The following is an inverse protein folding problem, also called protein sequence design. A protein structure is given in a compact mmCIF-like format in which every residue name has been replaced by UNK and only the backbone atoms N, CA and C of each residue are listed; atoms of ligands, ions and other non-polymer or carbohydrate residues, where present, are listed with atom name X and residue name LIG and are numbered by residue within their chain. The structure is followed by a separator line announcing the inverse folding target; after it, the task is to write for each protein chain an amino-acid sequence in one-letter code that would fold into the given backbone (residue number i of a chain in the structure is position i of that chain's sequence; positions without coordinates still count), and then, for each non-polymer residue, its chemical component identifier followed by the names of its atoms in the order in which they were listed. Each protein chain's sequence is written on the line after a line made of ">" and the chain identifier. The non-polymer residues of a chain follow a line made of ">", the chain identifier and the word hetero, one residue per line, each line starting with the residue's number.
data_IF_050399725989
#
_entry.id   IF_050399725989
#
_cell.length_a   1.000
_cell.length_b   1.000
_cell.length_c   1.000
_cell.angle_alpha   90.00
_cell.angle_beta   90.00
_cell.angle_gamma   90.00
#
_symmetry.space_group_name_H-M   'P 1'
#
loop_
_entity.id
_entity.type
_entity.pdbx_description
1 polymer ?
#
# COMPACT_ATOMS: atom_id res chain seq x y z
N UNK A 1 -6.96 -22.57 -10.46
CA UNK A 1 -7.84 -21.42 -10.22
C UNK A 1 -8.13 -21.55 -8.17
N UNK A 2 -8.62 -20.76 -8.03
CA UNK A 2 -9.32 -20.67 -6.55
C UNK A 2 -10.51 -19.90 -6.41
N UNK A 3 -11.76 -20.81 -6.36
CA UNK A 3 -13.36 -20.20 -5.81
C UNK A 3 -12.95 -18.83 -5.23
N UNK A 4 -13.54 -18.07 -4.73
CA UNK A 4 -13.36 -16.58 -4.54
C UNK A 4 -14.88 -16.04 -3.93
N UNK A 5 -15.16 -15.85 -3.02
CA UNK A 5 -16.21 -15.51 -2.28
C UNK A 5 -16.05 -13.99 -2.06
N UNK A 6 -17.04 -13.10 -1.55
CA UNK A 6 -16.69 -11.79 -1.25
C UNK A 6 -17.59 -11.62 -0.71
N UNK A 7 -17.12 -11.19 1.16
CA UNK A 7 -17.85 -10.96 2.27
C UNK A 7 -18.16 -9.37 2.17
N UNK A 8 -19.10 -8.81 2.22
CA UNK A 8 -19.51 -7.36 2.58
C UNK A 8 -19.53 -7.44 3.73
N UNK A 9 -19.59 -6.53 4.69
CA UNK A 9 -19.71 -6.13 6.32
C UNK A 9 -21.02 -5.82 6.54
N UNK A 10 -21.73 -5.08 5.40
CA UNK A 10 -22.71 -4.57 5.35
C UNK A 10 -24.01 -5.55 4.76
N UNK A 11 -23.53 -6.79 4.68
CA UNK A 11 -24.32 -8.03 4.22
C UNK A 11 -24.33 -9.22 5.01
N UNK A 12 -23.23 -9.04 5.92
CA UNK A 12 -23.11 -10.34 6.94
C UNK A 12 -23.67 -10.10 8.28
N UNK A 13 -23.04 -11.03 8.83
CA UNK A 13 -23.75 -10.81 10.30
C UNK A 13 -22.97 -10.29 11.23
N UNK A 14 -21.69 -9.84 10.63
CA UNK A 14 -21.03 -8.61 11.31
C UNK A 14 -21.83 -7.43 11.85
N UNK A 15 -22.46 -6.94 10.31
CA UNK A 15 -23.44 -5.99 11.00
C UNK A 15 -24.79 -6.37 11.88
N UNK A 16 -24.74 -7.16 12.53
CA UNK A 16 -25.58 -7.95 13.74
C UNK A 16 -25.05 -7.88 15.03
N UNK A 17 -24.00 -7.63 14.73
CA UNK A 17 -23.08 -7.53 16.28
C UNK A 17 -22.70 -9.12 16.75
N UNK A 18 -22.02 -9.61 15.31
CA UNK A 18 -20.81 -11.05 15.46
C UNK A 18 -19.18 -10.29 16.04
N UNK A 19 -19.37 -10.82 16.79
CA UNK A 19 -17.49 -10.82 16.99
C UNK A 19 -16.44 -11.05 16.21
N UNK A 20 -15.56 -10.09 16.07
CA UNK A 20 -14.28 -11.24 15.25
C UNK A 20 -14.00 -12.26 15.68
N UNK A 21 -14.02 -12.85 16.80
CA UNK A 21 -13.54 -14.10 17.05
C UNK A 21 -14.48 -15.29 15.98
N UNK A 22 -15.55 -15.02 16.36
CA UNK A 22 -17.51 -15.95 15.68
C UNK A 22 -16.91 -15.55 14.58
N UNK A 23 -16.81 -14.34 13.73
CA UNK A 23 -16.63 -14.16 12.27
C UNK A 23 -15.15 -14.99 11.99
N UNK A 24 -14.57 -15.08 12.43
CA UNK A 24 -12.82 -15.47 12.31
C UNK A 24 -12.94 -17.20 12.74
N UNK A 25 -13.56 -17.90 13.11
CA UNK A 25 -14.23 -19.42 13.25
C UNK A 25 -14.89 -19.55 12.19
N UNK A 26 -16.46 -18.86 11.92
CA UNK A 26 -17.26 -19.17 11.12
C UNK A 26 -16.85 -19.21 9.33
N UNK A 27 -15.79 -18.29 9.25
CA UNK A 27 -15.15 -17.93 8.30
C UNK A 27 -14.17 -19.08 7.78
N UNK A 28 -13.55 -19.13 8.96
CA UNK A 28 -12.60 -20.18 8.85
C UNK A 28 -12.78 -21.99 8.17
N UNK A 29 -14.22 -21.81 8.51
CA UNK A 29 -14.93 -23.04 8.55
C UNK A 29 -14.92 -23.47 6.54
N UNK A 30 -15.01 -22.39 6.01
CA UNK A 30 -15.44 -22.62 4.50
C UNK A 30 -14.03 -21.88 3.74
N UNK A 31 -12.76 -21.96 4.25
CA UNK A 31 -11.96 -21.22 3.14
C UNK A 31 -10.53 -21.30 3.75
N UNK A 32 -9.88 -21.76 3.26
CA UNK A 32 -8.48 -22.14 2.79
C UNK A 32 -7.38 -20.62 3.14
N UNK A 33 -8.21 -19.59 2.49
CA UNK A 33 -7.29 -18.01 2.19
C UNK A 33 -8.13 -17.21 2.63
N UNK A 34 -8.21 -16.23 3.50
CA UNK A 34 -8.50 -14.95 3.86
C UNK A 34 -8.31 -13.64 3.78
N UNK A 35 -8.52 -12.94 2.49
CA UNK A 35 -7.94 -11.69 2.42
C UNK A 35 -8.81 -10.56 3.26
N UNK A 36 -8.24 -10.05 3.59
CA UNK A 36 -8.94 -8.80 4.40
C UNK A 36 -8.35 -7.38 4.08
N UNK A 37 -9.22 -6.76 3.92
CA UNK A 37 -9.25 -4.85 3.56
C UNK A 37 -9.60 -4.38 4.39
N UNK A 38 -9.21 -3.70 5.56
CA UNK A 38 -9.63 -2.27 6.44
C UNK A 38 -8.30 -1.28 6.57
N UNK A 39 -8.47 -0.50 5.77
CA UNK A 39 -8.00 1.00 5.12
C UNK A 39 -8.53 2.15 5.76
N UNK A 40 -9.75 2.30 6.52
CA UNK A 40 -10.62 3.38 6.90
C UNK A 40 -10.45 4.23 8.04
N UNK A 41 -9.78 3.92 8.97
CA UNK A 41 -9.90 4.18 10.22
C UNK A 41 -8.15 3.67 10.58
N UNK A 42 -7.64 4.99 11.15
CA UNK A 42 -6.24 4.01 12.16
C UNK A 42 -6.31 3.84 13.42
N UNK A 43 -5.68 2.48 13.55
CA UNK A 43 -5.94 1.72 14.58
C UNK A 43 -6.55 0.80 14.63
N UNK A 44 -7.64 0.47 13.45
CA UNK A 44 -8.72 -0.29 13.82
C UNK A 44 -8.52 -1.61 12.53
N UNK A 45 -8.00 -1.26 11.23
CA UNK A 45 -8.01 -2.57 10.28
C UNK A 45 -6.43 -3.29 10.46
N UNK A 46 -5.18 -2.82 11.33
CA UNK A 46 -4.28 -3.90 11.71
C UNK A 46 -5.45 -4.73 12.98
N UNK A 47 -5.22 -3.93 13.72
CA UNK A 47 -5.49 -4.90 14.83
C UNK A 47 -7.12 -5.83 14.99
N UNK A 48 -7.75 -5.41 14.15
CA UNK A 48 -9.12 -6.38 13.64
C UNK A 48 -8.02 -7.17 12.69
N UNK A 49 -7.32 -7.43 12.03
CA UNK A 49 -6.63 -8.82 11.43
C UNK A 49 -5.76 -9.29 12.63
N UNK A 50 -5.52 -8.46 13.36
CA UNK A 50 -4.36 -9.28 14.28
C UNK A 50 -5.27 -9.99 15.08
N UNK A 51 -6.39 -9.66 15.56
CA UNK A 51 -7.42 -10.24 16.65
C UNK A 51 -8.33 -11.08 15.93
N UNK A 52 -8.42 -10.96 14.41
CA UNK A 52 -8.95 -12.65 13.68
C UNK A 52 -8.11 -13.59 13.51
N UNK A 53 -6.90 -13.22 13.92
CA UNK A 53 -5.73 -14.17 13.42
C UNK A 53 -5.41 -15.16 14.83
N UNK A 54 -5.32 -14.19 15.58
CA UNK A 54 -5.40 -14.86 17.51
C UNK A 54 -6.80 -15.71 17.56
N UNK A 55 -7.93 -15.41 17.44
CA UNK A 55 -8.98 -16.09 16.83
C UNK A 55 -8.98 -17.60 16.36
N UNK A 56 -8.65 -17.81 14.96
CA UNK A 56 -8.20 -18.91 14.03
C UNK A 56 -6.99 -19.47 15.03
N UNK A 57 -5.80 -18.78 15.81
CA UNK A 57 -4.81 -19.64 16.33
C UNK A 57 -5.59 -19.85 17.10
N UNK A 58 -6.52 -19.52 18.15
CA UNK A 58 -7.12 -20.06 19.51
C UNK A 58 -7.72 -21.41 18.97
N UNK A 59 -9.21 -20.98 18.13
CA UNK A 59 -9.96 -22.33 17.81
C UNK A 59 -9.07 -23.17 17.16
N UNK A 60 -8.17 -23.47 15.99
CA UNK A 60 -7.57 -24.23 15.95
C UNK A 60 -6.28 -25.07 17.09
N UNK A 61 -5.99 -24.47 18.10
CA UNK A 61 -5.69 -25.14 19.05
C UNK A 61 -6.38 -25.56 20.22
N UNK A 62 -7.79 -25.17 20.06
CA UNK A 62 -8.97 -25.68 21.41
C UNK A 62 -9.38 -26.94 19.98
N UNK A 63 -9.62 -27.21 18.80
CA UNK A 63 -9.36 -28.18 18.06
C UNK A 63 -11.14 -28.11 17.33
N UNK A 64 -11.51 -26.58 17.26
CA UNK A 64 -12.56 -25.89 16.77
C UNK A 64 -12.22 -25.95 15.33
N UNK A 65 -11.19 -25.63 14.70
CA UNK A 65 -10.94 -25.76 13.23
C UNK A 65 -9.60 -26.70 13.09
N UNK A 66 -9.99 -27.36 11.96
CA UNK A 66 -8.84 -28.85 12.15
C UNK A 66 -7.38 -27.99 11.18
N UNK A 67 -8.07 -27.16 10.73
CA UNK A 67 -6.56 -26.12 9.80
C UNK A 67 -6.94 -24.69 10.07
N UNK A 68 -5.65 -24.29 9.86
CA UNK A 68 -5.29 -22.52 9.57
C UNK A 68 -6.20 -21.89 8.45
N UNK A 69 -6.72 -21.56 8.13
CA UNK A 69 -6.79 -20.35 6.92
C UNK A 69 -5.51 -19.82 6.52
N UNK A 70 -4.86 -19.02 5.55
CA UNK A 70 -4.09 -18.39 5.45
C UNK A 70 -4.49 -16.96 5.09
N UNK A 71 -4.01 -15.93 6.24
CA UNK A 71 -4.74 -14.48 6.03
C UNK A 71 -3.72 -13.86 5.26
N UNK A 72 -4.24 -12.94 4.09
CA UNK A 72 -3.78 -12.05 3.25
C UNK A 72 -4.00 -10.59 3.51
N UNK A 73 -3.45 -10.18 3.85
CA UNK A 73 -3.36 -8.83 4.40
C UNK A 73 -3.24 -8.13 2.83
N UNK A 74 -4.80 -7.86 2.38
CA UNK A 74 -4.91 -6.83 1.24
C UNK A 74 -4.56 -5.39 1.26
N UNK A 75 -4.82 -4.60 1.97
CA UNK A 75 -4.54 -3.69 2.99
C UNK A 75 -5.07 -3.20 4.06
N UNK A 76 -3.98 -2.80 4.83
CA UNK A 76 -5.11 -2.14 6.61
C UNK A 76 -4.40 -0.84 6.15
N UNK A 77 -4.76 0.05 7.89
CA UNK A 77 -4.92 1.43 7.88
C UNK A 77 -3.20 1.40 7.98
N UNK A 78 -2.37 1.03 8.36
CA UNK A 78 -0.70 1.02 8.73
C UNK A 78 -0.20 0.70 7.22
N UNK A 79 -0.43 -0.49 6.76
CA UNK A 79 0.41 -0.92 5.37
C UNK A 79 -0.50 -1.61 4.35
N UNK A 80 0.03 -1.50 2.90
CA UNK A 80 -0.58 -2.29 1.66
C UNK A 80 0.57 -2.79 1.36
N UNK A 81 0.69 -4.15 2.10
CA UNK A 81 1.69 -5.02 1.27
C UNK A 81 1.95 -5.95 0.41
N UNK A 82 0.74 -6.02 -0.14
CA UNK A 82 0.39 -6.19 -1.69
C UNK A 82 0.93 -5.26 -2.68
N UNK A 83 0.45 -4.22 -2.47
CA UNK A 83 1.16 -3.09 -3.55
C UNK A 83 2.51 -2.61 -3.35
N UNK A 84 3.01 -2.41 -1.90
CA UNK A 84 4.98 -2.27 -2.01
C UNK A 84 5.26 -3.08 -2.38
N UNK A 85 4.89 -4.68 -2.13
CA UNK A 85 5.43 -5.52 -2.78
C UNK A 85 5.66 -5.54 -4.04
N UNK A 86 4.26 -5.20 -5.09
CA UNK A 86 4.05 -5.61 -6.35
C UNK A 86 5.34 -4.32 -6.74
N UNK A 87 5.10 -3.18 -6.47
CA UNK A 87 5.99 -1.58 -6.97
C UNK A 87 7.09 -2.26 -6.84
N UNK A 88 7.89 -3.19 -5.78
CA UNK A 88 9.20 -3.42 -5.47
C UNK A 88 9.54 -4.29 -6.61
N UNK A 89 8.71 -5.63 -7.02
CA UNK A 89 9.06 -6.20 -8.21
C UNK A 89 9.21 -6.00 -9.44
N UNK A 90 8.11 -4.60 -9.55
CA UNK A 90 8.11 -4.02 -10.61
C UNK A 90 9.83 -3.07 -11.02
N UNK A 91 9.59 -2.42 -9.82
CA UNK A 91 11.31 -1.66 -9.73
C UNK A 91 12.92 -2.90 -9.84
N UNK A 92 12.11 -3.90 -9.48
CA UNK A 92 13.68 -5.23 -9.48
C UNK A 92 13.63 -5.40 -11.13
N UNK A 93 12.44 -5.62 -11.60
CA UNK A 93 12.36 -5.60 -12.88
C UNK A 93 12.92 -4.60 -14.06
N UNK A 94 12.82 -3.64 -13.73
CA UNK A 94 13.14 -3.03 -14.41
C UNK A 94 14.38 -2.13 -14.46
N UNK A 95 14.90 -2.01 -13.24
CA UNK A 95 16.42 -2.54 -13.00
C UNK A 95 17.01 -3.25 -12.96
N UNK A 96 16.83 -4.53 -13.76
CA UNK A 96 17.29 -5.70 -14.06
C UNK A 96 17.52 -6.54 -12.76
N UNK A 97 17.38 -6.00 -11.67
CA UNK A 97 17.99 -7.22 -10.96
C UNK A 97 17.74 -6.44 -9.06
N UNK A 98 17.56 -7.55 -8.34
CA UNK A 98 17.33 -6.73 -6.91
C UNK A 98 19.04 -6.06 -6.83
N UNK A 99 20.15 -6.95 -7.22
CA UNK A 99 21.41 -6.59 -6.47
C UNK A 99 21.67 -4.75 -7.02
N UNK A 100 20.57 -4.76 -8.24
CA UNK A 100 20.71 -3.32 -8.78
C UNK A 100 19.68 -1.95 -7.63
N UNK A 101 19.57 -2.39 -6.83
CA UNK A 101 18.68 -1.47 -6.18
C UNK A 101 19.00 -0.29 -5.38
N UNK A 102 20.38 -0.75 -4.49
CA UNK A 102 21.28 -0.25 -3.59
C UNK A 102 21.51 0.95 -3.97
N UNK A 103 21.00 2.12 -3.47
CA UNK A 103 21.66 3.29 -3.68
C UNK A 103 20.73 3.92 -4.72
N UNK A 104 20.23 3.67 -4.92
CA UNK A 104 18.84 4.36 -5.79
C UNK A 104 17.92 5.28 -4.80
N UNK A 105 17.96 6.31 -5.82
CA UNK A 105 17.20 7.27 -5.38
C UNK A 105 15.49 7.31 -4.86
N UNK A 106 15.22 7.46 -4.19
CA UNK A 106 13.23 7.07 -4.54
C UNK A 106 12.83 8.54 -3.70
N UNK A 107 11.84 9.10 -4.57
CA UNK A 107 11.38 10.09 -4.09
C UNK A 107 9.49 9.90 -3.64
N UNK A 108 9.20 9.12 -2.47
CA UNK A 108 8.04 9.23 -2.33
C UNK A 108 7.69 10.52 -1.74
N UNK A 109 6.36 11.07 -2.51
CA UNK A 109 6.19 12.14 -2.41
C UNK A 109 4.45 12.51 -2.12
N UNK A 110 4.34 13.25 -0.66
CA UNK A 110 2.31 13.72 -1.46
C UNK A 110 2.33 14.16 -2.70
N UNK A 111 0.93 14.16 -3.10
CA UNK A 111 0.53 15.17 -4.51
C UNK A 111 -0.78 15.46 -3.59
N UNK A 112 -0.98 16.50 -4.29
CA UNK A 112 -2.27 17.67 -4.35
C UNK A 112 -3.69 15.75 -4.94
N UNK A 113 -5.06 16.44 -4.03
CA UNK A 113 -6.13 15.72 -4.75
C UNK A 113 -7.03 16.51 -3.66
N UNK A 114 -7.96 16.02 -4.66
CA UNK A 114 -9.73 16.78 -4.46
C UNK A 114 -10.17 16.05 -3.33
N UNK A 115 -9.69 14.75 -3.28
CA UNK A 115 -10.20 14.05 -2.08
C UNK A 115 -9.50 14.11 -0.56
N UNK A 116 -9.80 14.50 0.33
CA UNK A 116 -9.54 14.43 1.57
C UNK A 116 -9.21 13.05 1.87
N UNK A 117 -9.47 11.61 2.13
CA UNK A 117 -9.43 10.54 3.03
C UNK A 117 -8.26 9.60 2.65
N UNK A 118 -7.46 9.96 1.48
CA UNK A 118 -6.76 9.02 1.23
C UNK A 118 -5.95 8.22 2.08
N UNK A 119 -5.74 7.03 1.98
CA UNK A 119 -5.17 5.93 3.40
C UNK A 119 -3.60 6.65 3.18
N UNK A 120 -3.12 6.20 4.59
CA UNK A 120 -1.76 6.12 4.35
C UNK A 120 -0.92 4.59 4.25
N UNK A 121 -1.39 4.10 4.75
CA UNK A 121 -0.95 2.85 4.60
C UNK A 121 -0.15 2.55 2.64
N UNK A 122 -0.24 3.25 1.92
CA UNK A 122 0.71 3.37 0.83
C UNK A 122 1.77 3.82 0.91
N UNK A 123 1.87 5.36 1.32
CA UNK A 123 3.34 5.60 1.49
C UNK A 123 3.74 5.23 2.86
N UNK A 124 3.50 4.83 3.96
CA UNK A 124 3.63 3.69 5.02
C UNK A 124 4.90 2.55 4.18
N UNK A 125 3.98 1.66 3.28
CA UNK A 125 4.30 0.73 2.72
C UNK A 125 5.24 0.59 2.10
N UNK A 126 5.79 1.74 1.17
CA UNK A 126 7.11 2.21 0.50
C UNK A 126 8.18 2.49 1.10
N UNK A 127 7.93 3.27 2.18
CA UNK A 127 9.03 4.10 2.86
C UNK A 127 9.25 2.83 3.83
N UNK A 128 8.54 2.07 4.62
CA UNK A 128 8.97 0.38 5.43
C UNK A 128 9.46 -0.73 4.41
N UNK A 129 9.31 -0.73 3.35
CA UNK A 129 9.92 -1.92 2.11
C UNK A 129 10.70 -1.58 1.92
N UNK A 130 11.47 -0.24 0.81
CA UNK A 130 12.08 0.04 -0.49
C UNK A 130 13.50 0.08 0.65
N UNK A 131 13.15 0.55 2.13
CA UNK A 131 14.37 0.92 2.61
C UNK A 131 14.85 -0.40 3.20
N UNK A 132 14.28 -1.20 2.74
CA UNK A 132 14.95 -2.83 2.98
C UNK A 132 15.79 -3.23 2.30
N UNK A 133 15.63 -2.88 0.95
CA UNK A 133 16.53 -3.14 -0.19
C UNK A 133 17.54 -2.13 -0.32
N UNK A 134 17.90 -1.43 0.73
CA UNK A 134 19.14 -0.66 0.58
C UNK A 134 19.02 0.82 -0.59
N UNK A 135 18.12 1.31 -0.75
CA UNK A 135 17.47 2.41 -1.48
C UNK A 135 18.08 3.50 -0.77
N UNK A 136 17.85 4.69 -1.30
CA UNK A 136 17.92 6.18 -0.59
C UNK A 136 16.55 6.41 -0.87
N UNK A 137 15.81 6.94 0.13
CA UNK A 137 14.52 6.99 0.07
C UNK A 137 13.80 8.62 0.92
N UNK A 138 13.53 9.37 0.10
CA UNK A 138 13.30 10.74 0.69
C UNK A 138 11.55 10.50 0.68
N UNK A 139 11.08 10.62 1.75
CA UNK A 139 9.67 11.15 1.94
C UNK A 139 9.66 12.67 1.98
N UNK A 140 8.40 13.31 1.14
CA UNK A 140 8.31 14.60 1.33
C UNK A 140 6.75 14.99 1.29
N UNK A 141 6.42 16.03 1.79
CA UNK A 141 5.16 16.07 2.02
C UNK A 141 5.07 17.55 2.56
N UNK A 142 4.17 18.80 2.89
CA UNK A 142 3.90 20.11 2.92
C UNK A 142 3.56 19.64 4.71
N UNK A 143 4.18 20.40 5.52
CA UNK A 143 4.02 20.64 6.55
C UNK A 143 2.27 20.36 7.03
N UNK A 144 2.04 19.21 8.03
CA UNK A 144 0.77 18.93 8.42
C UNK A 144 0.74 17.25 7.90
N UNK A 145 1.26 17.33 7.09
CA UNK A 145 1.24 15.87 6.81
C UNK A 145 1.91 14.83 6.68
N UNK A 146 2.42 14.94 7.56
CA UNK A 146 2.77 13.76 8.20
C UNK A 146 2.09 12.35 8.25
N UNK A 147 3.23 11.14 8.33
CA UNK A 147 2.97 9.54 8.59
C UNK A 147 2.67 9.04 9.95
N UNK A 148 2.18 7.91 10.33
CA UNK A 148 2.56 7.30 11.47
C UNK A 148 4.49 7.50 12.18
N UNK A 149 4.73 7.96 13.10
CA UNK A 149 5.92 8.39 13.65
C UNK A 149 6.82 6.76 13.51
N UNK A 150 6.19 5.79 13.99
CA UNK A 150 6.46 4.44 14.11
C UNK A 150 6.95 3.80 12.83
N UNK A 151 6.47 4.00 11.40
CA UNK A 151 6.33 3.49 10.13
C UNK A 151 7.98 4.10 9.95
N UNK A 152 8.13 5.91 10.41
CA UNK A 152 9.26 6.55 10.00
C UNK A 152 10.79 6.13 10.67
N UNK A 153 10.76 5.47 11.76
CA UNK A 153 11.11 4.50 12.33
C UNK A 153 12.04 3.23 12.14
N UNK A 154 10.68 3.12 11.89
CA UNK A 154 10.96 1.30 10.65
C UNK A 154 11.97 1.57 9.71
N UNK A 155 11.35 2.61 9.35
CA UNK A 155 12.33 2.97 7.52
C UNK A 155 13.79 3.06 7.70
N UNK A 156 14.12 4.09 8.80
CA UNK A 156 15.19 4.34 9.30
C UNK A 156 16.04 3.43 9.99
N UNK A 157 15.60 2.81 10.81
CA UNK A 157 16.03 0.95 11.39
C UNK A 157 16.52 0.54 9.95
N UNK A 158 15.57 -0.19 8.89
CA UNK A 158 15.83 -0.87 7.80
C UNK A 158 16.98 -0.24 7.12
N UNK A 159 16.93 1.19 6.35
CA UNK A 159 17.86 1.86 6.13
C UNK A 159 19.59 1.66 6.46
N UNK A 160 19.36 2.38 7.74
CA UNK A 160 20.66 1.82 8.37
C UNK A 160 21.10 0.24 8.28
N UNK A 161 20.13 -1.06 8.09
CA UNK A 161 20.55 -2.36 8.37
C UNK A 161 20.90 -2.71 6.86
N UNK A 162 20.67 -1.80 5.99
CA UNK A 162 21.00 -2.26 4.40
C UNK A 162 22.00 -1.67 3.52
N UNK A 163 22.02 -0.47 4.43
CA UNK A 163 23.08 0.73 3.87
C UNK A 163 22.55 1.65 2.52
N UNK A 164 21.35 2.15 2.88
CA UNK A 164 20.58 2.92 2.18
C UNK A 164 20.61 4.09 3.21
N UNK A 165 19.39 5.02 2.99
CA UNK A 165 18.92 6.08 3.85
C UNK A 165 17.56 6.28 3.62
N UNK A 166 17.23 7.18 4.91
CA UNK A 166 15.83 7.38 4.57
C UNK A 166 15.95 8.95 5.23
N UNK A 167 15.14 9.93 4.66
CA UNK A 167 15.12 11.45 4.52
C UNK A 167 13.52 11.87 4.94
N UNK A 168 13.65 13.25 5.05
CA UNK A 168 12.12 13.53 5.20
C UNK A 168 12.64 14.96 4.99
N UNK A 169 11.21 15.74 3.99
CA UNK A 169 11.78 17.30 3.19
C UNK A 169 10.17 17.56 3.31
N UNK A 170 10.26 19.09 2.98
CA UNK A 170 8.71 19.63 2.97
C UNK A 170 9.31 20.07 1.60
N UNK A 171 9.95 19.84 0.51
CA UNK A 171 9.82 19.98 -1.24
C UNK A 171 10.01 19.30 -1.86
N UNK A 172 8.92 19.21 -2.68
CA UNK A 172 8.72 18.06 -3.52
C UNK A 172 10.01 18.02 -4.80
N UNK A 173 10.55 19.07 -4.96
CA UNK A 173 11.19 19.54 -6.14
C UNK A 173 12.75 19.26 -5.22
N UNK A 174 13.49 19.31 -4.19
CA UNK A 174 13.98 18.76 -3.52
C UNK A 174 14.21 16.91 -3.76
N UNK A 175 13.27 16.59 -3.15
CA UNK A 175 12.71 14.70 -3.18
C UNK A 175 13.16 14.37 -4.67
N UNK A 176 12.84 15.10 -5.58
CA UNK A 176 12.91 14.51 -6.79
C UNK A 176 13.91 14.70 -7.68
N UNK A 177 14.56 15.93 -7.29
CA UNK A 177 16.48 16.04 -8.14
C UNK A 177 17.68 14.73 -7.71
N UNK A 178 17.77 14.19 -8.95
CA UNK A 178 18.06 13.21 -9.01
C UNK A 178 17.90 12.13 -8.99
N UNK A 179 16.11 11.67 -8.83
CA UNK A 179 15.73 10.67 -8.40
C UNK A 179 15.82 9.77 -9.67
N UNK A 180 15.91 8.58 -9.22
CA UNK A 180 16.06 7.10 -9.97
C UNK A 180 14.06 6.53 -10.30
N UNK A 181 13.42 6.66 -8.91
CA UNK A 181 12.16 6.30 -9.06
C UNK A 181 11.44 7.67 -8.08
N UNK A 182 10.42 8.02 -8.88
CA UNK A 182 9.04 8.97 -8.49
C UNK A 182 7.67 8.22 -8.27
N UNK A 183 7.15 8.74 -6.61
CA UNK A 183 5.69 8.21 -6.14
C UNK A 183 4.98 9.33 -5.91
N UNK A 184 4.37 9.80 -6.64
CA UNK A 184 3.35 11.15 -6.32
C UNK A 184 2.35 10.53 -6.04
N UNK A 185 1.63 10.54 -4.52
CA UNK A 185 0.91 10.05 -4.38
C UNK A 185 -0.01 11.03 -2.93
N UNK A 186 -1.46 11.17 -3.09
CA UNK A 186 -2.18 11.70 -1.75
C UNK A 186 -2.38 10.86 -1.04
N UNK A 187 -2.37 11.61 0.27
CA UNK A 187 -2.79 11.05 1.76
C UNK A 187 -3.08 11.82 2.61
N UNK A 188 -4.34 11.52 3.35
CA UNK A 188 -4.88 12.39 4.51
C UNK A 188 -3.46 12.57 5.50
N UNK A 189 -3.18 13.69 6.29
CA UNK A 189 -2.68 13.56 7.31
C UNK A 189 -2.63 12.83 8.85
N UNK A 190 -2.08 11.88 9.04
CA UNK A 190 -1.98 11.30 10.45
C UNK A 190 -2.52 11.45 11.45
N UNK A 191 -2.83 12.95 12.16
CA UNK A 191 -3.18 13.43 13.06
C UNK A 191 -4.87 13.58 12.56
N UNK A 192 -5.17 13.73 11.77
CA UNK A 192 -6.77 13.95 10.61
C UNK A 192 -7.17 12.90 10.56
N UNK A 193 -6.51 12.03 10.57
CA UNK A 193 -6.62 10.24 10.43
C UNK A 193 -7.01 9.87 11.87
N UNK A 194 -6.66 9.92 13.13
CA UNK A 194 -7.02 9.75 14.15
C UNK A 194 -8.56 10.52 14.45
N UNK A 195 -8.53 11.75 14.36
CA UNK A 195 -9.52 12.68 14.58
C UNK A 195 -10.76 11.72 14.02
N UNK A 196 -10.62 11.27 12.52
CA UNK A 196 -11.41 10.64 12.05
C UNK A 196 -12.41 9.45 12.66
N UNK A 197 -11.44 9.17 12.81
CA UNK A 197 -11.59 7.47 13.99
C UNK A 197 -12.29 7.95 15.22
N UNK A 198 -11.64 8.35 16.05
CA UNK A 198 -12.62 9.34 16.88
C UNK A 198 -13.69 9.60 16.99
N UNK A 199 -14.21 10.65 15.72
CA UNK A 199 -15.46 11.10 15.62
C UNK A 199 -16.23 9.67 14.96
N UNK A 200 -15.58 8.93 14.43
CA UNK A 200 -16.39 7.77 13.48
C UNK A 200 -17.00 6.90 14.35
N UNK A 201 -15.78 6.66 15.91
CA UNK A 201 -15.91 6.00 17.01
C UNK A 201 -17.43 6.52 17.94
N UNK A 202 -17.55 7.74 17.85
CA UNK A 202 -18.57 8.36 18.65
C UNK A 202 -19.54 8.33 17.79
N UNK A 203 -20.04 8.31 16.84
CA UNK A 203 -21.41 8.80 15.50
C UNK A 203 -21.20 10.16 15.41
N UNK A 204 -20.23 10.66 15.76
CA UNK A 204 -20.05 12.00 15.15
C UNK A 204 -19.87 12.62 13.61
N UNK A 205 -21.32 12.35 12.72
CA UNK A 205 -21.53 12.74 11.71
C UNK A 205 -21.19 14.16 10.93
N UNK A 206 -21.61 14.92 12.18
CA UNK A 206 -20.99 16.23 11.72
C UNK A 206 -19.88 16.52 11.41
N UNK A 207 -19.05 16.07 12.80
CA UNK A 207 -17.87 16.74 13.16
C UNK A 207 -17.12 15.68 11.90
N UNK A 208 -17.27 14.29 11.50
CA UNK A 208 -17.06 13.95 10.48
C UNK A 208 -16.77 14.97 8.63
N UNK A 209 -18.58 15.67 8.54
CA UNK A 209 -18.22 16.53 7.67
C UNK A 209 -17.21 17.71 7.41
N UNK A 210 -17.05 18.18 8.95
CA UNK A 210 -16.63 19.48 9.49
C UNK A 210 -14.63 19.11 9.07
N UNK A 211 -14.53 17.93 9.12
CA UNK A 211 -13.25 17.95 9.21
C UNK A 211 -12.89 17.69 7.54
N UNK A 212 -13.84 16.98 7.19
CA UNK A 212 -13.80 16.97 5.84
C UNK A 212 -13.30 18.15 4.64
N UNK A 213 -14.48 18.95 5.19
CA UNK A 213 -14.06 20.40 4.62
C UNK A 213 -13.05 21.09 5.18
N UNK A 214 -12.68 20.76 6.05
CA UNK A 214 -11.52 21.39 6.64
C UNK A 214 -9.65 20.85 5.95
N UNK A 215 -9.60 19.67 5.59
CA UNK A 215 -9.21 19.13 5.24
C UNK A 215 -8.78 19.25 3.65
N UNK A 216 -10.32 19.42 2.58
CA UNK A 216 -10.48 19.91 1.22
C UNK A 216 -9.39 20.66 0.92
N UNK A 217 -9.74 22.25 2.23
CA UNK A 217 -9.33 23.47 2.05
C UNK A 217 -8.05 23.11 2.68
N UNK A 218 -7.37 22.67 3.39
CA UNK A 218 -6.25 22.43 3.40
C UNK A 218 -4.97 21.80 2.29
N UNK A 219 -5.73 20.75 1.86
CA UNK A 219 -5.00 20.26 0.46
C UNK A 219 -5.25 21.73 -0.55
N UNK A 220 -6.17 22.11 -0.55
CA UNK A 220 -6.26 23.27 -1.78
C UNK A 220 -5.36 24.36 -1.67
N UNK A 221 -4.40 24.22 -0.43
CA UNK A 221 -3.32 25.25 -0.23
C UNK A 221 -1.74 24.56 -1.04
N UNK A 222 -1.84 23.44 -1.65
CA UNK A 222 -0.85 22.83 -1.65
C UNK A 222 -0.80 22.24 -3.38
N UNK A 223 -1.97 22.66 -4.05
CA UNK A 223 -1.74 22.45 -5.14
C UNK A 223 -0.69 22.63 -6.06
N UNK A 224 0.19 23.31 -6.06
CA UNK A 224 1.36 23.23 -6.93
C UNK A 224 2.19 21.65 -6.38
N UNK A 225 1.97 21.15 -5.28
CA UNK A 225 2.53 19.59 -5.18
C UNK A 225 1.97 18.77 -5.92
N UNK A 226 1.98 18.86 -7.46
CA UNK A 226 1.49 18.21 -8.75
C UNK A 226 2.82 17.49 -9.20
N UNK A 227 2.75 16.33 -9.82
CA UNK A 227 3.84 15.45 -10.82
C UNK A 227 3.96 16.31 -12.06
N UNK A 228 4.83 17.19 -12.47
CA UNK A 228 4.54 18.02 -13.62
C UNK A 228 5.83 17.62 -14.68
N UNK A 229 5.61 17.44 -16.05
CA UNK A 229 6.76 17.58 -16.92
C UNK A 229 8.12 18.47 -16.36
N UNK A 230 7.81 19.48 -15.70
CA UNK A 230 9.14 20.61 -15.45
C UNK A 230 9.88 19.53 -13.98
N UNK A 231 9.14 18.96 -13.55
CA UNK A 231 9.54 18.18 -11.79
C UNK A 231 10.65 17.05 -12.78
N UNK A 232 9.58 16.05 -13.61
CA UNK A 232 10.01 15.10 -13.91
C UNK A 232 11.43 15.58 -14.83
N UNK A 233 11.80 16.40 -15.45
CA UNK A 233 13.35 16.88 -16.06
C UNK A 233 14.18 16.84 -15.21
N UNK A 234 13.72 17.50 -13.65
CA UNK A 234 15.12 17.29 -12.70
C UNK A 234 15.25 15.99 -12.04
N UNK A 235 14.96 15.11 -12.33
CA UNK A 235 15.02 13.56 -12.05
C UNK A 235 16.33 13.16 -12.79
N UNK A 236 17.06 12.02 -12.54
CA UNK A 236 17.96 11.23 -12.99
C UNK A 236 18.09 11.35 -14.72
N UNK A 237 18.64 12.04 -15.13
CA UNK A 237 18.58 12.09 -17.04
C UNK A 237 16.48 12.19 -17.16
N UNK A 238 15.95 13.03 -16.61
CA UNK A 238 14.76 13.23 -16.65
C UNK A 238 13.99 12.25 -17.00
N UNK A 239 14.27 11.26 -16.06
CA UNK A 239 13.76 9.62 -16.79
C UNK A 239 13.29 8.90 -15.64
N UNK A 240 13.02 9.30 -14.52
CA UNK A 240 12.95 8.35 -13.56
C UNK A 240 11.68 7.58 -13.47
N UNK A 241 11.65 6.33 -13.12
CA UNK A 241 10.86 5.54 -13.11
C UNK A 241 9.25 5.91 -12.22
N UNK A 242 8.39 6.74 -12.85
CA UNK A 242 6.95 7.12 -12.09
C UNK A 242 6.01 6.21 -11.77
N UNK A 243 5.43 5.46 -10.36
CA UNK A 243 5.03 4.54 -10.23
C UNK A 243 3.88 5.48 -9.69
N UNK A 244 2.36 4.66 -9.50
CA UNK A 244 1.38 4.87 -8.57
C UNK A 244 0.45 3.69 -7.98
N UNK A 245 -0.06 3.56 -7.31
CA UNK A 245 -0.92 2.22 -6.78
C UNK A 245 -2.17 2.65 -7.54
N UNK A 246 -2.63 3.43 -8.16
CA UNK A 246 -3.97 3.98 -8.78
C UNK A 246 -5.22 3.49 -8.12
N UNK A 247 -6.35 4.48 -8.25
CA UNK A 247 -6.53 4.91 -9.18
C UNK A 247 -5.78 6.50 -9.11
N UNK A 248 -5.29 7.26 -9.91
CA UNK A 248 -4.21 8.43 -10.14
C UNK A 248 -5.57 9.62 -10.56
N UNK A 249 -4.96 10.82 -9.53
CA UNK A 249 -6.02 12.25 -10.00
C UNK A 249 -4.82 13.02 -10.97
N UNK A 250 -6.02 12.53 -12.50
CA UNK A 250 -4.48 13.28 -13.57
C UNK A 250 -5.39 14.06 -13.58
N UNK A 251 -4.70 15.50 -13.63
CA UNK A 251 -4.83 17.04 -14.29
C UNK A 251 -5.69 17.28 -15.83
N UNK A 252 -6.88 17.78 -15.52
CA UNK A 252 -7.22 18.06 -16.62
C UNK A 252 -8.00 16.51 -17.65
N UNK A 253 -8.18 15.57 -16.83
CA UNK A 253 -8.82 14.16 -17.21
C UNK A 253 -9.48 13.37 -15.94
N UNK A 254 -9.73 13.07 -15.24
CA UNK A 254 -10.09 12.59 -14.06
C UNK A 254 -10.45 13.76 -12.71
N UNK A 255 -10.03 15.35 -12.54
CA UNK A 255 -10.15 15.95 -12.17
C UNK A 255 -9.27 17.49 -12.76
N UNK A 256 -9.63 18.09 -11.97
CA UNK A 256 -9.51 19.89 -12.96
C UNK A 256 -8.19 19.91 -12.34
N UNK A 257 -7.27 19.71 -11.30
CA UNK A 257 -5.59 19.90 -10.70
C UNK A 257 -5.54 18.63 -9.74
N UNK A 258 -4.70 17.46 -9.94
CA UNK A 258 -4.62 16.33 -9.22
C UNK A 258 -2.89 16.16 -8.94
N UNK A 259 -2.81 15.03 -9.28
CA UNK A 259 -1.77 14.25 -8.48
C UNK A 259 -0.69 13.77 -9.56
N UNK A 260 -0.90 14.38 -10.83
CA UNK A 260 -0.15 14.59 -11.84
C UNK A 260 -0.45 15.69 -13.46
N UNK A 261 0.50 15.78 -13.81
CA UNK A 261 0.11 15.87 -15.33
C UNK A 261 -0.33 14.95 -16.29
N UNK A 262 -1.54 15.41 -17.19
CA UNK A 262 -1.94 14.01 -18.30
C UNK A 262 -0.73 13.45 -18.83
N UNK A 263 -0.06 14.14 -19.43
CA UNK A 263 1.42 14.20 -20.48
C UNK A 263 2.29 13.13 -19.53
N UNK A 264 2.60 13.44 -18.34
CA UNK A 264 3.29 12.49 -17.46
C UNK A 264 2.34 11.00 -17.31
N UNK A 265 1.64 11.09 -16.94
CA UNK A 265 0.60 9.86 -16.93
C UNK A 265 0.61 9.14 -18.05
N UNK A 266 0.43 9.37 -19.12
CA UNK A 266 0.22 8.89 -20.48
C UNK A 266 2.08 8.38 -20.41
N UNK A 267 2.77 9.05 -20.34
CA UNK A 267 3.98 8.56 -20.94
C UNK A 267 4.45 7.35 -20.65
N UNK A 268 4.46 7.18 -18.83
CA UNK A 268 4.29 5.97 -17.94
C UNK A 268 2.87 5.27 -17.93
N UNK A 269 2.27 4.77 -18.77
CA UNK A 269 0.60 4.60 -18.77
C UNK A 269 1.13 3.03 -19.03
N UNK A 270 2.27 2.31 -19.84
CA UNK A 270 2.20 0.87 -19.61
C UNK A 270 3.00 0.25 -18.73
N UNK A 271 4.49 1.20 -18.18
CA UNK A 271 5.35 0.51 -16.76
C UNK A 271 4.04 0.44 -15.62
N UNK A 272 3.22 1.64 -15.51
CA UNK A 272 2.37 1.95 -14.39
C UNK A 272 0.94 0.70 -14.54
N UNK A 273 0.37 -0.06 -15.60
CA UNK A 273 0.20 -1.28 -15.80
C UNK A 273 0.43 -2.16 -15.55
N UNK A 274 1.84 -2.25 -16.30
CA UNK A 274 2.80 -3.07 -15.49
C UNK A 274 2.92 -3.90 -14.13
N UNK A 275 3.60 -2.71 -13.40
CA UNK A 275 3.26 -2.54 -12.09
C UNK A 275 2.12 -2.92 -11.47
N UNK A 276 0.85 -2.41 -11.73
CA UNK A 276 -0.08 -2.81 -11.36
C UNK A 276 -0.33 -4.58 -11.74
N UNK A 277 -0.24 -4.76 -12.67
CA UNK A 277 -0.28 -6.70 -12.97
C UNK A 277 0.75 -7.64 -12.13
N UNK A 278 1.60 -6.81 -11.29
CA UNK A 278 1.91 -7.09 -10.31
C UNK A 278 1.55 -7.93 -9.61
N UNK A 279 0.31 -7.24 -9.22
CA UNK A 279 -0.42 -8.08 -7.14
C UNK A 279 -0.86 -9.02 -7.34
N UNK A 280 -1.43 -10.12 -8.80
CA UNK A 280 -1.86 -11.15 -8.81
C UNK A 280 -0.60 -11.96 -8.66
N UNK A 281 0.59 -11.77 -8.30
CA UNK A 281 1.63 -12.75 -8.71
C UNK A 281 1.88 -12.79 -6.81
N UNK A 282 2.46 -11.50 -6.58
CA UNK A 282 2.83 -11.32 -5.16
C UNK A 282 1.52 -11.88 -3.85
N UNK A 283 0.09 -11.33 -4.51
CA UNK A 283 -0.63 -12.83 -3.36
C UNK A 283 -0.34 -13.97 -4.00
N UNK A 284 -0.13 -14.47 -4.98
CA UNK A 284 0.13 -16.26 -5.08
C UNK A 284 1.16 -16.48 -4.70
N UNK A 285 2.18 -15.62 -4.95
CA UNK A 285 3.10 -16.12 -3.74
C UNK A 285 2.91 -15.84 -2.56
N UNK A 286 2.66 -15.25 -1.68
CA UNK A 286 1.84 -15.11 -0.36
C UNK A 286 1.06 -15.97 0.35
N UNK A 287 0.14 -16.57 -0.84
CA UNK A 287 -0.89 -17.82 -0.20
C UNK A 287 0.52 -18.78 -0.05
N UNK A 288 1.47 -19.09 -1.66
CA UNK A 288 1.88 -20.68 -1.64
C UNK A 288 3.25 -20.38 -0.78
N UNK A 289 3.87 -19.52 -0.36
CA UNK A 289 4.73 -19.32 0.67
C UNK A 289 4.30 -19.99 2.35
N UNK A 290 2.74 -19.69 2.58
CA UNK A 290 2.27 -19.90 3.76
C UNK A 290 1.84 -21.19 3.46
N UNK A 291 1.07 -21.72 2.38
CA UNK A 291 0.41 -23.21 2.25
C UNK A 291 1.46 -24.18 2.06
N UNK A 292 2.83 -24.02 1.20
CA UNK A 292 3.66 -24.85 0.98
C UNK A 292 4.69 -25.58 2.07
N UNK A 293 4.35 -26.59 2.50
CA UNK A 293 5.66 -27.55 3.44
C UNK A 293 6.97 -26.76 2.94
N UNK A 294 7.34 -26.92 1.87
CA UNK A 294 8.37 -26.73 1.03
C UNK A 294 8.67 -25.98 -0.31
N UNK A 295 8.62 -24.39 0.25
CA UNK A 295 7.79 -23.56 -1.40
C UNK A 295 8.96 -23.84 -2.13
N UNK A 296 10.49 -23.66 -1.93
CA UNK A 296 11.44 -23.48 -2.81
C UNK A 296 11.47 -25.09 -3.22
N UNK A 297 12.00 -26.57 -3.08
CA UNK A 297 11.88 -26.97 -3.37
C UNK A 297 10.55 -27.46 -4.75
N UNK A 298 9.38 -27.47 -3.85
CA UNK A 298 7.97 -26.86 -5.24
C UNK A 298 8.03 -26.26 -6.58
N UNK A 299 8.67 -25.09 -6.04
CA UNK A 299 8.62 -24.55 -7.18
C UNK A 299 10.29 -24.80 -7.91
N UNK A 300 11.22 -25.61 -7.33
CA UNK A 300 12.01 -26.34 -8.66
C UNK A 300 11.56 -27.28 -9.13
N UNK A 301 10.61 -27.93 -8.94
CA UNK A 301 9.89 -29.06 -9.35
C UNK A 301 9.33 -28.55 -10.32
N UNK A 302 8.37 -27.47 -9.64
CA UNK A 302 7.39 -27.41 -11.24
C UNK A 302 7.90 -26.40 -12.28
N UNK A 303 9.85 -25.87 -12.22
CA UNK A 303 10.29 -25.62 -13.30
C UNK A 303 10.96 -26.67 -13.50
N UNK A 304 11.08 -28.05 -13.76
CA UNK A 304 11.22 -28.95 -14.27
C UNK A 304 10.01 -29.83 -14.94
N UNK A 305 9.04 -29.52 -14.79
CA UNK A 305 7.60 -30.15 -15.24
C UNK A 305 7.18 -29.61 -16.55
N UNK A 306 8.25 -28.96 -17.26
CA UNK A 306 7.22 -28.66 -18.79
C UNK A 306 6.28 -28.43 -19.03
N UNK A 307 5.27 -28.58 -17.72
CA UNK A 307 4.30 -27.93 -17.75
C UNK A 307 3.24 -26.99 -18.87
N UNK A 308 2.77 -26.98 -19.90
CA UNK A 308 2.37 -25.39 -20.47
C UNK A 308 0.95 -24.97 -19.37
N UNK A 309 1.52 -23.56 -19.54
CA UNK A 309 -0.33 -23.03 -18.99
C UNK A 309 -1.23 -23.19 -19.38
N UNK A 310 -1.95 -23.39 -18.96
CA UNK A 310 -3.89 -23.54 -19.63
C UNK A 310 -4.01 -22.44 -19.58
N UNK A 311 -4.35 -22.04 -21.14
CA UNK A 311 -5.31 -20.94 -20.94
C UNK A 311 -6.63 -20.82 -21.28
N UNK A 312 -7.02 -20.12 -21.08
CA UNK A 312 -8.44 -20.16 -20.65
C UNK A 312 -9.55 -19.38 -21.60
#
# INVERSE_FOLDING_TARGET
>A
GLEVQDLDEKKSQIAHGETVRETANMVSFMADVIGIRDDMYIGKGHAYQKEFMEAVTEGNKDGILEQKPTLVNLQCDIDHPTQAMADMLHIIHYFGGVENLKGKKVAMTWAYSPSYGKPLSVPQGVIGLFTRFGMDVTLAHPEGYEVMPEVEEIAKKNAAATGGSFKKCNDMKEAFKDADVVYPKSWAPFKAMEERTELYGRGDMEGIRALEKRLLAQNAAHKDWTCSEALMRTTRGGKALYLHCLPADITGVSCEEGEVDASVFDRYLVPLYKQASYKPYIIAAMIFLAQVKDPVRALMEMDKSDAERKMF
#
